data_IF_403427956742
#
_entry.id   IF_403427956742
#
_cell.length_a   1.000
_cell.length_b   1.000
_cell.length_c   1.000
_cell.angle_alpha   90.00
_cell.angle_beta   90.00
_cell.angle_gamma   90.00
#
_symmetry.space_group_name_H-M   'P 1'
#
loop_
_entity.id
_entity.type
_entity.pdbx_description
1 polymer ?
#
# COMPACT_ATOMS: atom_id res chain seq x y z
N UNK A 1 -31.42 5.26 -9.01
CA UNK A 1 -31.28 3.58 -8.61
C UNK A 1 -30.75 3.27 -9.79
N UNK A 2 -29.75 2.15 -9.44
CA UNK A 2 -29.44 1.67 -10.58
C UNK A 2 -29.59 0.04 -10.79
N UNK A 3 -30.18 -0.54 -12.00
CA UNK A 3 -30.81 -1.89 -11.94
C UNK A 3 -29.73 -2.79 -12.98
N UNK A 4 -29.59 -3.69 -12.67
CA UNK A 4 -29.58 -5.16 -13.50
C UNK A 4 -30.72 -5.40 -14.61
N UNK A 5 -30.01 -4.64 -15.97
CA UNK A 5 -31.01 -4.64 -17.13
C UNK A 5 -31.01 -5.87 -18.38
N UNK A 6 -29.85 -6.49 -18.37
CA UNK A 6 -29.63 -7.60 -19.10
C UNK A 6 -27.84 -8.47 -18.48
N UNK A 7 -28.16 -9.77 -19.21
CA UNK A 7 -26.79 -10.79 -18.76
C UNK A 7 -26.92 -11.29 -20.24
N UNK A 8 -25.20 -11.14 -20.93
CA UNK A 8 -25.11 -11.46 -21.96
C UNK A 8 -24.27 -12.76 -21.44
N UNK A 9 -24.39 -13.84 -22.52
CA UNK A 9 -23.32 -14.52 -22.12
C UNK A 9 -22.97 -15.53 -23.67
N UNK A 10 -21.91 -15.83 -23.76
CA UNK A 10 -21.75 -16.13 -25.22
C UNK A 10 -20.11 -17.33 -24.90
N UNK A 11 -20.63 -18.01 -25.31
CA UNK A 11 -19.81 -19.70 -24.94
C UNK A 11 -19.51 -19.86 -23.69
N UNK A 12 -20.13 -19.98 -22.59
CA UNK A 12 -20.35 -20.24 -21.42
C UNK A 12 -21.22 -21.38 -21.08
N UNK A 13 -20.72 -22.04 -20.96
CA UNK A 13 -20.71 -23.84 -20.34
C UNK A 13 -21.82 -24.25 -21.58
N UNK A 14 -23.33 -24.09 -21.30
CA UNK A 14 -24.57 -24.47 -22.28
C UNK A 14 -24.80 -23.07 -23.15
N UNK A 15 -24.56 -22.14 -22.69
CA UNK A 15 -24.75 -20.84 -23.27
C UNK A 15 -24.27 -20.52 -24.39
N UNK A 16 -24.41 -20.51 -25.37
CA UNK A 16 -23.59 -19.91 -27.20
C UNK A 16 -23.66 -18.62 -27.24
N UNK A 17 -25.31 -18.21 -27.35
CA UNK A 17 -25.39 -16.97 -27.55
C UNK A 17 -26.81 -16.43 -27.00
N UNK A 18 -27.04 -16.00 -25.79
CA UNK A 18 -28.09 -15.77 -24.65
C UNK A 18 -27.75 -14.38 -23.91
N UNK A 19 -28.90 -13.68 -24.57
CA UNK A 19 -29.29 -12.64 -23.59
C UNK A 19 -30.37 -12.38 -22.77
N UNK A 20 -30.44 -12.29 -21.51
CA UNK A 20 -30.67 -12.36 -20.71
C UNK A 20 -31.80 -11.21 -20.20
N UNK A 21 -33.25 -10.96 -20.20
CA UNK A 21 -33.56 -9.70 -19.69
C UNK A 21 -33.69 -9.90 -18.32
N UNK A 22 -33.56 -8.67 -17.61
CA UNK A 22 -33.71 -9.08 -16.05
C UNK A 22 -34.72 -7.94 -15.89
N UNK A 23 -35.90 -7.41 -14.83
CA UNK A 23 -36.52 -6.68 -14.73
C UNK A 23 -36.85 -6.96 -13.32
N UNK A 24 -36.31 -5.49 -12.43
CA UNK A 24 -36.64 -5.29 -11.16
C UNK A 24 -35.39 -6.43 -9.97
N UNK A 25 -36.62 -7.12 -9.30
CA UNK A 25 -36.11 -8.27 -8.62
C UNK A 25 -37.03 -9.68 -9.39
N UNK A 26 -35.67 -9.91 -10.15
CA UNK A 26 -35.75 -11.63 -10.54
C UNK A 26 -35.61 -13.01 -9.66
N UNK A 27 -36.85 -13.71 -9.77
CA UNK A 27 -36.48 -15.65 -9.80
C UNK A 27 -36.03 -16.28 -10.45
N UNK A 28 -35.06 -16.61 -10.44
CA UNK A 28 -34.56 -18.06 -11.17
C UNK A 28 -34.80 -18.92 -10.76
N UNK A 29 -35.92 -19.33 -11.55
CA UNK A 29 -36.42 -20.97 -11.37
C UNK A 29 -36.00 -21.81 -12.69
N UNK A 30 -36.12 -23.26 -12.22
CA UNK A 30 -36.49 -24.22 -13.61
C UNK A 30 -36.01 -25.33 -12.89
N UNK A 31 -35.85 -26.60 -14.06
CA UNK A 31 -35.84 -27.87 -13.32
C UNK A 31 -34.50 -28.12 -12.82
N UNK A 32 -33.74 -29.32 -12.18
CA UNK A 32 -32.07 -29.72 -12.19
C UNK A 32 -31.66 -29.42 -13.51
N UNK A 33 -30.73 -29.03 -13.56
CA UNK A 33 -29.78 -29.04 -14.60
C UNK A 33 -29.63 -27.92 -15.79
N UNK A 34 -30.97 -26.85 -15.30
CA UNK A 34 -31.35 -25.98 -16.53
C UNK A 34 -30.74 -24.47 -16.48
N UNK A 35 -29.63 -25.13 -16.04
CA UNK A 35 -28.57 -23.86 -15.77
C UNK A 35 -28.79 -22.45 -14.81
N UNK A 36 -29.66 -22.97 -13.91
CA UNK A 36 -29.50 -21.86 -12.82
C UNK A 36 -28.23 -21.35 -11.93
N UNK A 37 -27.61 -22.24 -11.67
CA UNK A 37 -26.09 -22.32 -11.43
C UNK A 37 -24.88 -21.61 -11.92
N UNK A 38 -25.26 -22.36 -13.61
CA UNK A 38 -24.08 -21.65 -14.53
C UNK A 38 -24.78 -19.93 -14.33
N UNK A 39 -25.80 -19.89 -14.61
CA UNK A 39 -26.10 -18.35 -14.90
C UNK A 39 -25.45 -17.12 -13.60
N UNK A 40 -26.13 -17.92 -12.24
CA UNK A 40 -25.20 -17.38 -10.90
C UNK A 40 -23.51 -17.49 -10.95
N UNK A 41 -23.17 -18.33 -11.13
CA UNK A 41 -21.36 -18.25 -11.68
C UNK A 41 -20.99 -17.39 -12.21
N UNK A 42 -21.72 -16.85 -13.56
CA UNK A 42 -21.60 -15.86 -14.24
C UNK A 42 -21.66 -14.28 -13.94
N UNK A 43 -22.39 -14.38 -13.01
CA UNK A 43 -22.53 -13.04 -11.87
C UNK A 43 -21.58 -13.30 -11.21
N UNK A 44 -20.79 -14.39 -10.27
CA UNK A 44 -19.39 -14.42 -9.74
C UNK A 44 -18.37 -13.86 -10.51
N UNK A 45 -18.23 -14.46 -11.64
CA UNK A 45 -17.07 -14.24 -11.91
C UNK A 45 -16.85 -12.37 -12.39
N UNK A 46 -17.91 -11.97 -13.03
CA UNK A 46 -17.85 -10.14 -13.08
C UNK A 46 -18.09 -9.49 -12.01
N UNK A 47 -18.85 -10.03 -11.03
CA UNK A 47 -18.54 -9.23 -9.53
C UNK A 47 -17.63 -9.32 -8.97
N UNK A 48 -17.84 -10.32 -8.62
CA UNK A 48 -16.20 -10.29 -7.62
C UNK A 48 -14.37 -10.56 -8.46
N UNK A 49 -14.87 -10.50 -9.28
CA UNK A 49 -13.55 -10.59 -10.57
C UNK A 49 -12.24 -10.94 -9.83
N UNK A 50 -11.99 -12.14 -8.73
CA UNK A 50 -10.92 -12.92 -8.97
C UNK A 50 -11.33 -14.20 -8.86
N UNK A 51 -10.72 -14.02 -9.70
CA UNK A 51 -10.66 -15.58 -9.77
C UNK A 51 -10.04 -17.19 -8.84
N UNK A 52 -9.28 -16.31 -8.16
CA UNK A 52 -8.71 -17.27 -6.93
C UNK A 52 -10.09 -17.26 -5.50
N UNK A 53 -10.63 -16.09 -5.58
CA UNK A 53 -11.46 -16.39 -4.67
C UNK A 53 -13.18 -16.87 -5.26
N UNK A 54 -13.13 -16.81 -6.09
CA UNK A 54 -14.55 -17.85 -6.82
C UNK A 54 -15.10 -19.18 -6.54
N UNK A 55 -15.43 -19.28 -5.69
CA UNK A 55 -16.00 -20.64 -5.34
C UNK A 55 -16.81 -21.16 -6.30
N UNK A 56 -17.45 -21.53 -7.31
CA UNK A 56 -17.90 -22.10 -8.34
C UNK A 56 -19.06 -23.57 -7.52
N UNK A 57 -20.04 -23.21 -7.51
CA UNK A 57 -20.96 -24.03 -6.94
C UNK A 57 -21.05 -25.27 -7.38
N UNK A 58 -20.39 -26.20 -6.36
CA UNK A 58 -20.82 -27.80 -6.23
C UNK A 58 -22.24 -27.45 -5.85
N UNK A 59 -22.91 -28.65 -7.16
CA UNK A 59 -23.96 -29.22 -6.43
C UNK A 59 -24.35 -29.82 -5.62
N UNK A 60 -24.88 -29.55 -4.94
CA UNK A 60 -24.79 -30.59 -3.36
C UNK A 60 -25.55 -31.63 -3.05
N UNK A 61 -24.63 -32.74 -4.06
CA UNK A 61 -24.85 -33.96 -3.56
C UNK A 61 -23.34 -34.23 -4.61
N UNK A 62 -22.53 -34.06 -5.01
CA UNK A 62 -21.41 -34.63 -5.86
C UNK A 62 -20.39 -33.79 -5.42
N UNK A 63 -19.90 -33.76 -4.03
CA UNK A 63 -18.52 -33.72 -3.48
C UNK A 63 -17.27 -34.03 -4.31
N UNK A 64 -17.28 -34.70 -5.85
CA UNK A 64 -15.99 -35.08 -5.83
C UNK A 64 -15.65 -34.49 -7.32
N UNK A 65 -16.47 -33.30 -7.79
CA UNK A 65 -16.64 -32.59 -9.12
C UNK A 65 -16.31 -31.28 -8.84
N UNK A 66 -15.12 -30.65 -9.05
CA UNK A 66 -15.10 -29.13 -8.63
C UNK A 66 -15.37 -28.86 -10.11
N UNK A 67 -16.00 -27.87 -9.76
CA UNK A 67 -16.12 -27.06 -11.40
C UNK A 67 -15.04 -26.24 -11.06
N UNK A 68 -14.25 -26.45 -12.92
CA UNK A 68 -13.37 -24.90 -12.89
C UNK A 68 -13.98 -23.91 -13.67
N UNK A 69 -13.47 -23.17 -13.62
CA UNK A 69 -13.17 -22.14 -14.90
C UNK A 69 -13.27 -22.49 -16.09
N UNK A 70 -12.37 -23.35 -16.50
CA UNK A 70 -11.81 -24.25 -17.61
C UNK A 70 -12.59 -24.97 -17.95
N UNK A 71 -13.33 -25.91 -16.93
CA UNK A 71 -14.92 -26.14 -17.13
C UNK A 71 -15.87 -25.56 -17.66
N UNK A 72 -16.03 -24.75 -17.25
CA UNK A 72 -17.03 -23.44 -17.87
C UNK A 72 -16.70 -23.04 -19.31
N UNK A 73 -15.58 -22.55 -19.76
CA UNK A 73 -15.24 -22.02 -21.19
C UNK A 73 -15.39 -23.23 -21.67
N UNK A 74 -14.95 -24.46 -21.64
CA UNK A 74 -14.61 -25.28 -22.84
C UNK A 74 -16.11 -26.22 -22.91
N UNK A 75 -17.57 -25.79 -22.27
CA UNK A 75 -18.79 -26.46 -21.46
C UNK A 75 -18.32 -28.03 -21.27
N UNK A 76 -17.89 -28.50 -20.00
CA UNK A 76 -17.78 -29.53 -19.59
C UNK A 76 -18.89 -30.21 -19.42
N UNK A 77 -19.12 -31.19 -19.91
CA UNK A 77 -20.51 -32.58 -20.08
C UNK A 77 -20.55 -33.78 -19.41
N UNK A 78 -20.91 -34.92 -19.01
CA UNK A 78 -20.59 -35.99 -18.49
C UNK A 78 -20.23 -36.25 -16.89
N UNK A 79 -20.42 -37.62 -16.68
CA UNK A 79 -20.32 -38.03 -15.52
C UNK A 79 -18.93 -38.45 -15.37
N UNK A 80 -18.25 -38.88 -14.27
CA UNK A 80 -16.67 -39.14 -13.46
C UNK A 80 -16.43 -40.72 -14.72
N UNK A 81 -15.20 -41.01 -15.81
CA UNK A 81 -14.86 -41.79 -16.71
C UNK A 81 -15.53 -41.21 -17.97
N UNK A 82 -16.11 -40.63 -17.92
CA UNK A 82 -16.91 -40.17 -19.65
C UNK A 82 -17.08 -38.64 -19.72
N UNK A 83 -15.90 -38.15 -19.56
CA UNK A 83 -15.64 -35.96 -19.33
C UNK A 83 -16.31 -35.69 -21.08
N UNK A 84 -16.69 -35.06 -21.74
CA UNK A 84 -16.95 -34.73 -23.05
C UNK A 84 -16.78 -33.37 -22.62
N UNK A 85 -16.41 -32.32 -23.48
CA UNK A 85 -15.98 -30.90 -24.12
C UNK A 85 -16.61 -30.72 -25.17
N UNK A 86 -17.63 -29.16 -25.08
CA UNK A 86 -18.38 -29.00 -26.13
C UNK A 86 -17.49 -28.11 -26.75
N UNK A 87 -16.63 -27.16 -26.52
CA UNK A 87 -15.41 -26.33 -27.17
C UNK A 87 -14.02 -27.02 -26.61
N UNK A 88 -12.69 -26.60 -27.08
CA UNK A 88 -11.42 -26.50 -27.22
C UNK A 88 -10.87 -27.67 -28.20
N UNK A 89 -11.18 -27.76 -28.92
CA UNK A 89 -10.71 -28.22 -30.38
C UNK A 89 -9.88 -27.12 -30.86
N UNK A 90 -10.61 -25.94 -30.92
CA UNK A 90 -10.13 -24.71 -32.09
C UNK A 90 -10.20 -23.74 -30.79
N UNK A 91 -9.29 -22.86 -30.87
CA UNK A 91 -9.17 -21.27 -30.20
C UNK A 91 -10.63 -20.94 -30.59
N UNK A 92 -10.96 -20.42 -28.91
CA UNK A 92 -12.38 -19.79 -29.24
C UNK A 92 -12.37 -18.52 -28.11
N UNK A 93 -13.71 -17.84 -28.13
CA UNK A 93 -13.54 -16.59 -27.01
C UNK A 93 -14.84 -16.83 -26.62
N UNK A 94 -14.82 -16.53 -25.02
CA UNK A 94 -16.08 -16.58 -24.59
C UNK A 94 -16.35 -15.19 -23.65
N UNK A 95 -17.36 -14.33 -23.73
CA UNK A 95 -17.94 -13.50 -22.72
C UNK A 95 -19.12 -13.61 -22.13
N UNK A 96 -18.52 -12.85 -20.54
CA UNK A 96 -20.09 -12.72 -19.83
C UNK A 96 -19.70 -11.20 -19.77
N UNK A 97 -21.03 -10.25 -19.82
CA UNK A 97 -21.53 -9.29 -19.61
C UNK A 97 -22.97 -8.68 -18.59
N UNK A 98 -22.81 -7.48 -18.36
CA UNK A 98 -24.07 -7.26 -17.60
C UNK A 98 -24.13 -5.55 -17.98
N UNK A 99 -25.24 -5.69 -18.61
CA UNK A 99 -25.74 -4.47 -18.52
C UNK A 99 -26.28 -3.51 -17.49
N UNK A 100 -26.29 -2.55 -17.11
CA UNK A 100 -26.58 -1.78 -15.88
C UNK A 100 -27.26 -0.80 -16.30
N UNK A 101 -28.43 -0.41 -16.30
CA UNK A 101 -29.18 1.60 -16.48
C UNK A 101 -28.65 1.78 -15.29
N UNK A 102 -28.84 3.53 -15.27
CA UNK A 102 -29.18 4.21 -14.36
C UNK A 102 -30.42 4.75 -14.43
N UNK A 103 -31.45 4.35 -13.67
CA UNK A 103 -32.81 4.90 -13.69
C UNK A 103 -33.44 6.49 -13.74
N UNK A 104 -32.20 6.70 -13.67
CA UNK A 104 -32.41 8.65 -14.02
C UNK A 104 -31.92 9.24 -14.80
N UNK A 105 -31.26 8.24 -16.03
CA UNK A 105 -31.09 8.87 -17.15
C UNK A 105 -30.88 8.29 -18.34
N UNK A 106 -31.66 6.83 -18.04
CA UNK A 106 -31.67 5.55 -19.06
C UNK A 106 -30.63 5.50 -19.43
N UNK A 107 -29.08 5.73 -19.05
CA UNK A 107 -28.13 5.60 -20.14
C UNK A 107 -27.74 4.34 -19.20
N UNK A 108 -27.29 3.03 -20.27
CA UNK A 108 -26.65 1.41 -20.16
C UNK A 108 -25.42 2.17 -19.46
N UNK A 109 -24.92 0.96 -18.86
CA UNK A 109 -23.54 1.07 -18.89
C UNK A 109 -22.81 -0.48 -18.97
N UNK A 110 -22.28 -1.12 -19.38
CA UNK A 110 -21.70 -2.35 -20.16
C UNK A 110 -20.60 -3.00 -18.88
N UNK A 111 -20.42 -4.26 -18.05
CA UNK A 111 -19.41 -4.76 -17.40
C UNK A 111 -19.40 -5.53 -17.75
N UNK A 112 -17.99 -6.06 -18.03
CA UNK A 112 -17.99 -7.67 -18.38
C UNK A 112 -16.39 -8.29 -18.90
N UNK A 113 -16.39 -9.71 -18.78
CA UNK A 113 -14.93 -10.03 -19.11
C UNK A 113 -14.96 -10.51 -20.39
N UNK A 114 -14.10 -11.00 -21.10
CA UNK A 114 -13.88 -11.52 -22.00
C UNK A 114 -12.44 -12.38 -21.70
N UNK A 115 -12.90 -13.96 -22.17
CA UNK A 115 -12.14 -14.58 -22.25
C UNK A 115 -11.47 -15.32 -23.67
N UNK A 116 -10.28 -15.23 -23.72
CA UNK A 116 -9.76 -16.16 -25.65
C UNK A 116 -8.80 -17.51 -24.60
N UNK A 117 -9.10 -18.60 -24.92
CA UNK A 117 -8.72 -19.82 -24.68
C UNK A 117 -8.06 -20.54 -26.22
N UNK A 118 -6.68 -20.81 -25.66
CA UNK A 118 -5.85 -21.21 -26.48
C UNK A 118 -5.60 -23.03 -26.76
N UNK A 119 -6.06 -23.88 -27.80
CA UNK A 119 -6.30 -25.15 -27.70
C UNK A 119 -4.71 -25.76 -27.79
N UNK A 120 -4.29 -25.34 -28.38
CA UNK A 120 -2.69 -25.40 -27.98
C UNK A 120 -2.04 -25.67 -27.54
N UNK A 121 -2.07 -24.55 -25.93
CA UNK A 121 -1.43 -24.79 -25.06
C UNK A 121 -2.48 -25.36 -24.05
N UNK A 122 -3.65 -24.85 -23.92
CA UNK A 122 -4.99 -25.56 -23.23
C UNK A 122 -5.10 -24.54 -22.31
N UNK A 123 -4.44 -22.92 -22.04
CA UNK A 123 -4.27 -21.73 -21.20
C UNK A 123 -5.38 -20.79 -21.63
N UNK A 124 -6.07 -20.26 -20.69
CA UNK A 124 -6.97 -19.39 -20.59
C UNK A 124 -6.55 -17.76 -20.34
N UNK A 125 -6.58 -16.19 -21.38
CA UNK A 125 -6.06 -15.75 -20.90
C UNK A 125 -7.25 -14.78 -20.43
N UNK A 126 -7.46 -13.58 -19.83
CA UNK A 126 -8.96 -12.69 -19.53
C UNK A 126 -8.62 -11.67 -19.55
N UNK A 127 -9.73 -10.55 -19.55
CA UNK A 127 -9.43 -9.12 -19.59
C UNK A 127 -11.09 -8.50 -19.42
N UNK A 128 -11.14 -8.00 -18.03
CA UNK A 128 -12.21 -6.88 -17.44
C UNK A 128 -12.02 -5.90 -18.08
N UNK A 129 -13.76 -5.52 -18.79
CA UNK A 129 -13.76 -4.78 -18.94
C UNK A 129 -15.02 -3.84 -18.90
N UNK A 130 -15.29 -2.46 -18.94
CA UNK A 130 -16.21 -1.68 -18.87
C UNK A 130 -16.69 -0.69 -20.23
N UNK A 131 -17.55 -0.93 -20.70
CA UNK A 131 -18.39 0.46 -21.41
C UNK A 131 -18.93 1.46 -21.31
N UNK A 132 -19.06 2.77 -21.28
CA UNK A 132 -19.84 3.86 -20.72
C UNK A 132 -21.15 4.14 -21.70
N UNK A 133 -22.36 4.27 -21.37
CA UNK A 133 -23.70 4.66 -22.28
C UNK A 133 -23.48 3.89 -23.35
N UNK A 134 -23.42 3.09 -23.55
CA UNK A 134 -23.55 2.03 -24.75
C UNK A 134 -24.31 0.76 -24.19
N UNK A 135 -25.45 0.70 -25.26
CA UNK A 135 -26.63 -0.48 -24.87
C UNK A 135 -26.06 -2.14 -25.11
N UNK A 136 -26.34 -2.99 -24.63
CA UNK A 136 -25.99 -4.24 -24.87
C UNK A 136 -26.11 -4.79 -26.00
N UNK A 137 -25.09 -4.76 -27.13
CA UNK A 137 -25.79 -5.24 -28.89
C UNK A 137 -24.69 -6.45 -29.09
N UNK A 138 -25.33 -7.11 -29.75
CA UNK A 138 -24.33 -8.46 -30.19
C UNK A 138 -23.76 -7.98 -31.36
N UNK A 139 -23.72 -7.54 -31.96
CA UNK A 139 -22.46 -6.92 -32.55
C UNK A 139 -21.32 -5.86 -32.35
N UNK A 140 -21.44 -5.82 -31.37
CA UNK A 140 -19.67 -5.73 -30.41
C UNK A 140 -19.05 -7.00 -30.29
N UNK A 141 -19.81 -7.57 -29.86
CA UNK A 141 -19.01 -9.38 -29.24
C UNK A 141 -18.56 -10.07 -30.72
N UNK A 142 -19.93 -10.16 -31.51
CA UNK A 142 -19.46 -10.78 -32.65
C UNK A 142 -19.33 -10.35 -33.74
N UNK A 143 -18.24 -11.03 -34.84
CA UNK A 143 -18.49 -10.69 -36.05
C UNK A 143 -19.24 -11.90 -36.90
N UNK A 144 -20.26 -11.55 -37.31
CA UNK A 144 -21.31 -12.77 -37.63
C UNK A 144 -21.85 -13.47 -36.36
N UNK A 145 -21.45 -14.73 -36.49
CA UNK A 145 -22.17 -15.66 -35.52
C UNK A 145 -20.76 -15.88 -34.53
N UNK A 146 -19.42 -15.28 -35.38
CA UNK A 146 -18.22 -16.01 -34.82
C UNK A 146 -17.94 -15.18 -33.67
N UNK A 147 -17.48 -15.25 -31.79
CA UNK A 147 -17.04 -14.53 -31.36
C UNK A 147 -15.63 -13.55 -31.34
N UNK A 148 -15.83 -12.15 -31.18
CA UNK A 148 -14.53 -11.32 -31.49
C UNK A 148 -13.31 -12.19 -30.50
N UNK A 149 -12.08 -12.45 -30.71
CA UNK A 149 -10.90 -12.38 -29.54
C UNK A 149 -11.01 -11.14 -29.21
N UNK A 150 -10.28 -10.99 -27.85
CA UNK A 150 -9.86 -10.10 -27.23
C UNK A 150 -9.30 -8.56 -28.15
N UNK A 151 -8.24 -8.97 -28.80
CA UNK A 151 -8.03 -7.65 -29.45
C UNK A 151 -8.79 -7.41 -30.64
N UNK A 152 -9.65 -8.43 -31.09
CA UNK A 152 -10.49 -7.39 -32.04
C UNK A 152 -11.77 -6.94 -32.00
N UNK A 153 -11.80 -7.48 -30.55
CA UNK A 153 -12.95 -6.52 -29.49
C UNK A 153 -12.71 -5.33 -29.21
N UNK A 154 -11.52 -5.19 -28.61
CA UNK A 154 -11.14 -3.80 -28.31
C UNK A 154 -11.15 -3.01 -29.51
N UNK A 155 -10.38 -3.16 -30.65
CA UNK A 155 -10.06 -2.52 -32.30
C UNK A 155 -11.56 -2.43 -32.32
N UNK A 156 -12.31 -3.19 -31.96
CA UNK A 156 -13.86 -2.85 -32.67
C UNK A 156 -14.16 -1.85 -31.77
N UNK A 157 -14.25 -1.61 -30.84
CA UNK A 157 -14.66 -0.77 -29.88
C UNK A 157 -13.83 0.86 -30.55
N UNK A 158 -12.91 0.49 -30.46
CA UNK A 158 -12.10 2.03 -30.86
C UNK A 158 -12.82 2.47 -32.50
N UNK A 159 -12.54 1.78 -32.99
CA UNK A 159 -13.35 1.88 -34.72
C UNK A 159 -14.53 2.41 -34.55
N UNK A 160 -15.53 2.09 -33.94
CA UNK A 160 -16.91 3.15 -33.61
C UNK A 160 -16.69 3.93 -32.56
N UNK A 161 -15.33 4.54 -32.19
CA UNK A 161 -15.49 5.41 -31.42
C UNK A 161 -16.10 5.46 -29.94
N UNK A 162 -16.41 3.98 -29.77
CA UNK A 162 -17.27 3.68 -28.46
C UNK A 162 -16.35 4.29 -27.08
N UNK A 163 -16.38 4.29 -26.11
CA UNK A 163 -15.72 4.99 -25.31
C UNK A 163 -15.62 3.49 -23.99
N UNK A 164 -14.53 3.03 -23.42
CA UNK A 164 -14.55 2.08 -23.17
C UNK A 164 -13.17 2.11 -22.06
N UNK A 165 -13.29 1.35 -20.96
CA UNK A 165 -12.02 0.95 -20.34
C UNK A 165 -11.37 -0.39 -19.75
N UNK A 166 -10.64 -0.80 -20.10
CA UNK A 166 -9.88 -2.19 -19.94
C UNK A 166 -8.80 -2.70 -18.84
N UNK A 167 -8.98 -3.43 -17.98
CA UNK A 167 -8.58 -3.80 -16.73
C UNK A 167 -8.09 -5.03 -16.70
N UNK A 168 -6.59 -5.09 -17.19
CA UNK A 168 -5.21 -6.32 -17.80
C UNK A 168 -4.37 -6.13 -16.35
N UNK A 169 -4.71 -7.16 -15.36
CA UNK A 169 -4.04 -6.84 -14.19
C UNK A 169 -4.52 -5.89 -13.16
N UNK A 170 -5.41 -5.01 -13.17
CA UNK A 170 -5.53 -3.75 -12.69
C UNK A 170 -6.78 -4.46 -11.53
N UNK A 171 -6.90 -5.28 -10.75
CA UNK A 171 -8.40 -5.75 -10.34
C UNK A 171 -9.10 -4.99 -9.10
N UNK A 172 -7.56 -4.00 -8.60
CA UNK A 172 -8.88 -2.59 -7.63
C UNK A 172 -9.58 -1.96 -8.35
N UNK A 173 -8.90 -1.54 -9.61
CA UNK A 173 -9.56 -0.33 -10.72
C UNK A 173 -10.40 -0.55 -11.00
N UNK A 174 -10.71 -2.02 -11.56
CA UNK A 174 -12.25 -2.13 -11.83
C UNK A 174 -13.05 -2.47 -10.60
N UNK A 175 -12.62 -2.74 -9.43
CA UNK A 175 -14.01 -2.85 -8.19
C UNK A 175 -14.01 -1.51 -8.00
N UNK A 176 -13.00 -0.42 -8.19
CA UNK A 176 -13.26 1.41 -7.93
C UNK A 176 -14.21 1.18 -8.68
N UNK A 177 -14.23 1.30 -9.52
CA UNK A 177 -14.85 1.54 -11.12
C UNK A 177 -16.64 0.49 -10.38
N UNK A 178 -16.74 -0.52 -10.35
CA UNK A 178 -17.76 -1.35 -9.71
C UNK A 178 -18.55 -0.31 -9.03
N UNK A 179 -17.55 -0.07 -7.65
CA UNK A 179 -18.14 0.52 -6.30
C UNK A 179 -19.24 1.71 -6.88
N UNK A 180 -18.48 2.35 -7.58
CA UNK A 180 -19.08 3.39 -8.18
C UNK A 180 -20.54 3.34 -9.10
N UNK A 181 -19.96 2.27 -10.24
CA UNK A 181 -21.41 1.73 -10.77
C UNK A 181 -22.50 1.39 -9.95
N UNK A 182 -22.21 0.60 -9.00
CA UNK A 182 -23.31 0.14 -7.94
C UNK A 182 -23.74 1.04 -7.08
N UNK A 183 -23.23 2.50 -6.92
CA UNK A 183 -23.73 3.18 -6.11
C UNK A 183 -22.81 3.76 -4.70
N UNK A 184 -21.81 3.49 -4.93
CA UNK A 184 -20.93 3.70 -3.33
C UNK A 184 -21.09 2.35 -2.65
N UNK A 185 -20.80 1.34 -3.23
CA UNK A 185 -21.27 0.37 -2.15
C UNK A 185 -19.92 -0.33 -1.20
N UNK A 186 -20.08 -0.25 0.04
CA UNK A 186 -19.08 -1.05 0.35
C UNK A 186 -18.00 -1.98 0.10
N UNK A 187 -16.68 -2.24 0.13
CA UNK A 187 -15.88 -3.57 -0.18
C UNK A 187 -16.28 -4.72 0.51
N UNK A 188 -16.61 -4.77 1.74
CA UNK A 188 -17.78 -5.65 2.19
C UNK A 188 -18.84 -6.48 1.22
N UNK A 189 -19.63 -5.58 0.51
CA UNK A 189 -20.14 -6.14 -0.76
C UNK A 189 -19.83 -7.48 -1.30
N UNK A 190 -18.65 -7.02 -1.99
CA UNK A 190 -18.21 -8.41 -2.70
C UNK A 190 -17.79 -9.37 -2.00
N UNK A 191 -17.15 -9.63 -0.86
CA UNK A 191 -17.14 -10.70 0.11
C UNK A 191 -18.46 -11.28 0.60
N UNK A 192 -19.35 -10.65 0.91
CA UNK A 192 -20.95 -10.85 1.21
C UNK A 192 -21.60 -11.68 0.05
N UNK A 193 -21.50 -11.04 -1.29
CA UNK A 193 -21.97 -11.68 -2.34
C UNK A 193 -21.17 -12.77 -2.79
N UNK A 194 -20.35 -13.35 -2.58
CA UNK A 194 -19.58 -14.42 -2.94
C UNK A 194 -20.75 -15.36 -1.86
N UNK A 195 -19.93 -15.40 -0.53
CA UNK A 195 -20.97 -15.87 0.84
C UNK A 195 -21.68 -16.22 0.05
N UNK A 196 -23.47 -14.94 -0.03
CA UNK A 196 -24.42 -15.37 0.10
C UNK A 196 -25.19 -16.19 -1.25
N UNK A 197 -23.94 -16.52 -2.48
CA UNK A 197 -24.30 -17.16 -3.53
C UNK A 197 -24.28 -18.85 -3.04
N UNK A 198 -22.70 -18.50 -1.72
CA UNK A 198 -22.18 -20.05 -1.59
C UNK A 198 -23.31 -20.40 -0.06
N UNK A 199 -24.48 -19.99 -0.26
CA UNK A 199 -25.47 -20.35 0.95
C UNK A 199 -25.87 -21.18 1.43
N UNK A 200 -25.05 -22.04 2.11
CA UNK A 200 -25.38 -23.51 3.00
C UNK A 200 -26.83 -23.43 4.41
N UNK A 201 -27.20 -24.30 4.16
CA UNK A 201 -28.41 -24.47 5.39
C UNK A 201 -27.55 -23.59 6.55
N UNK A 202 -28.83 -22.89 7.26
CA UNK A 202 -27.79 -21.90 8.42
C UNK A 202 -28.62 -23.37 9.56
N UNK A 203 -26.94 -23.84 10.19
CA UNK A 203 -27.16 -24.92 11.19
C UNK A 203 -26.65 -24.62 12.57
N UNK A 204 -25.99 -23.26 12.69
CA UNK A 204 -25.72 -22.37 13.95
C UNK A 204 -25.31 -21.28 13.43
N UNK A 205 -26.94 -20.36 14.00
CA UNK A 205 -27.31 -19.25 13.78
C UNK A 205 -26.12 -18.27 14.02
N UNK A 206 -24.96 -18.85 15.25
CA UNK A 206 -24.11 -17.45 16.22
C UNK A 206 -22.99 -17.45 14.72
N UNK A 207 -22.63 -18.33 14.05
CA UNK A 207 -21.50 -18.25 12.70
C UNK A 207 -22.33 -17.84 11.99
N UNK A 208 -23.68 -18.20 11.58
CA UNK A 208 -24.28 -17.38 10.39
C UNK A 208 -24.23 -15.35 10.57
N UNK A 209 -24.41 -15.42 12.32
CA UNK A 209 -24.12 -13.49 12.61
C UNK A 209 -22.35 -12.76 12.11
N UNK A 210 -21.84 -14.15 12.60
CA UNK A 210 -20.78 -13.60 12.59
C UNK A 210 -19.79 -13.34 11.13
N UNK A 211 -20.40 -14.99 10.51
CA UNK A 211 -19.77 -14.52 8.96
C UNK A 211 -20.65 -13.56 7.83
N UNK A 212 -21.49 -13.26 8.12
CA UNK A 212 -22.55 -12.63 7.30
C UNK A 212 -23.06 -11.20 8.07
N UNK A 213 -23.66 -11.10 9.17
CA UNK A 213 -23.97 -9.53 9.52
C UNK A 213 -22.74 -9.01 10.54
N UNK A 214 -21.67 -9.15 10.71
CA UNK A 214 -21.07 -8.62 11.73
C UNK A 214 -19.95 -8.08 10.68
N UNK A 215 -19.25 -7.04 10.87
CA UNK A 215 -18.07 -6.74 9.61
C UNK A 215 -16.99 -7.11 10.71
N UNK A 216 -15.92 -8.28 9.90
CA UNK A 216 -14.81 -8.72 10.84
C UNK A 216 -14.17 -7.26 10.75
N UNK A 217 -14.28 -6.82 12.16
CA UNK A 217 -12.69 -6.10 12.12
C UNK A 217 -11.74 -6.50 12.96
N UNK A 218 -10.89 -7.02 12.45
CA UNK A 218 -9.89 -8.25 12.98
C UNK A 218 -9.06 -6.79 13.52
N UNK A 219 -8.98 -6.85 15.33
CA UNK A 219 -8.43 -5.98 16.05
C UNK A 219 -6.88 -6.96 15.42
N UNK A 220 -5.62 -6.18 14.76
CA UNK A 220 -4.80 -6.36 14.90
C UNK A 220 -3.84 -6.35 15.49
N UNK A 221 -3.43 -7.39 16.78
CA UNK A 221 -2.85 -7.33 17.94
C UNK A 221 -1.38 -7.53 17.59
N UNK A 222 -1.36 -7.83 16.68
CA UNK A 222 0.46 -7.88 16.39
C UNK A 222 0.77 -6.35 15.86
N UNK A 223 0.45 -6.32 14.98
CA UNK A 223 0.44 -4.34 14.66
C UNK A 223 0.89 -3.80 16.27
N UNK A 224 -0.42 -4.00 17.04
CA UNK A 224 -0.41 -3.22 18.45
C UNK A 224 0.99 -3.58 19.23
N UNK A 225 1.50 -4.89 19.04
CA UNK A 225 2.81 -5.07 20.15
C UNK A 225 3.58 -4.43 19.51
N UNK A 226 4.12 -4.78 18.22
CA UNK A 226 5.08 -4.13 17.47
C UNK A 226 5.29 -2.63 18.11
N UNK A 227 3.95 -1.61 17.94
CA UNK A 227 4.32 -0.75 18.31
C UNK A 227 4.41 -0.71 19.66
N UNK A 228 4.07 -1.23 20.35
CA UNK A 228 4.46 -1.18 21.82
C UNK A 228 5.30 -1.38 21.92
N UNK A 229 6.14 -2.58 21.57
CA UNK A 229 7.51 -2.53 21.48
C UNK A 229 8.92 -1.67 21.04
N UNK A 230 8.30 -1.21 19.64
CA UNK A 230 8.79 0.28 19.09
C UNK A 230 8.80 1.34 20.28
N UNK A 231 7.96 1.89 20.72
CA UNK A 231 7.51 2.31 22.20
C UNK A 231 8.51 2.85 23.03
N UNK A 232 8.49 1.27 23.56
CA UNK A 232 9.58 0.57 24.67
C UNK A 232 11.00 1.02 24.01
N UNK A 233 11.53 0.58 23.22
CA UNK A 233 12.65 0.49 22.41
C UNK A 233 13.20 2.51 22.33
N UNK A 234 12.22 3.36 22.00
CA UNK A 234 12.41 4.98 21.98
C UNK A 234 12.51 5.65 23.58
N UNK A 235 11.84 4.96 24.10
CA UNK A 235 11.72 5.15 25.71
C UNK A 235 13.07 4.67 26.57
N UNK A 236 13.55 3.88 25.68
CA UNK A 236 14.88 3.27 26.65
C UNK A 236 16.25 4.24 25.73
N UNK A 237 15.96 4.63 24.64
CA UNK A 237 17.10 5.36 23.87
C UNK A 237 16.98 7.10 24.77
N UNK A 238 15.75 6.96 24.76
CA UNK A 238 15.59 8.35 25.68
C UNK A 238 16.41 8.74 26.96
N UNK A 239 16.14 7.63 27.57
CA UNK A 239 16.56 7.92 28.94
C UNK A 239 18.44 7.80 29.18
N UNK A 240 18.57 6.91 27.94
CA UNK A 240 20.18 6.13 28.07
C UNK A 240 20.68 7.49 27.22
N UNK A 241 20.27 8.22 26.44
CA UNK A 241 20.61 10.17 25.64
C UNK A 241 20.20 10.99 27.00
N UNK A 242 19.64 10.85 27.52
CA UNK A 242 19.70 11.29 28.94
C UNK A 242 20.40 11.95 30.07
N UNK A 243 20.96 10.81 29.99
CA UNK A 243 22.25 10.11 30.79
C UNK A 243 23.71 10.63 30.28
N UNK A 244 23.88 10.35 29.23
CA UNK A 244 24.69 10.55 28.34
C UNK A 244 24.94 12.25 28.26
N UNK A 245 23.78 13.06 27.88
CA UNK A 245 23.98 14.49 28.09
C UNK A 245 24.25 14.96 29.67
N UNK A 246 23.45 14.69 30.87
CA UNK A 246 23.96 14.31 31.78
C UNK A 246 25.71 14.49 32.40
N UNK A 247 26.22 13.29 31.90
CA UNK A 247 27.55 13.05 32.04
C UNK A 247 28.14 13.72 31.36
N UNK A 248 27.85 14.31 30.04
CA UNK A 248 28.71 15.28 29.29
C UNK A 248 28.85 16.73 30.04
N UNK A 249 27.23 16.97 30.70
CA UNK A 249 27.24 18.33 30.93
C UNK A 249 28.58 18.32 32.47
N UNK A 250 28.46 17.53 33.72
CA UNK A 250 29.75 17.44 34.31
C UNK A 250 31.07 17.59 34.01
N UNK A 251 30.90 16.99 33.08
CA UNK A 251 32.27 16.97 31.78
C UNK A 251 32.59 18.41 31.69
N UNK A 252 31.53 19.12 31.22
CA UNK A 252 31.90 20.45 30.78
C UNK A 252 31.75 21.49 31.88
N UNK A 253 31.21 21.19 32.67
CA UNK A 253 31.00 22.11 34.34
C UNK A 253 33.05 21.67 35.15
N UNK A 254 33.48 20.50 34.73
CA UNK A 254 34.54 20.34 35.76
C UNK A 254 36.25 21.23 34.77
N UNK A 255 35.57 21.32 33.36
CA UNK A 255 36.17 21.63 32.27
C UNK A 255 36.64 22.85 32.20
N UNK A 256 35.29 23.64 32.70
CA UNK A 256 35.20 25.25 32.66
C UNK A 256 36.10 25.41 34.85
N UNK A 257 35.81 24.94 35.58
CA UNK A 257 36.85 24.84 36.46
C UNK A 257 38.28 25.03 36.69
N UNK A 258 38.81 23.96 35.37
CA UNK A 258 40.21 23.76 35.39
C UNK A 258 40.65 25.20 34.35
N UNK A 259 39.60 25.27 33.71
CA UNK A 259 39.97 26.58 32.67
C UNK A 259 40.34 28.07 33.87
N UNK A 260 39.45 28.41 35.07
CA UNK A 260 39.55 28.94 35.82
C UNK A 260 40.57 28.99 36.64
N UNK A 261 41.09 28.38 37.05
CA UNK A 261 42.20 27.90 37.67
C UNK A 261 43.16 27.88 36.57
N UNK A 262 43.27 27.67 35.59
CA UNK A 262 44.59 28.22 34.87
C UNK A 262 44.34 29.67 34.07
N UNK A 263 43.66 30.29 34.55
CA UNK A 263 43.59 31.65 33.91
C UNK A 263 43.67 32.03 35.86
N UNK A 264 43.80 31.93 36.48
CA UNK A 264 44.06 32.30 38.29
C UNK A 264 45.37 31.75 38.12
N UNK A 265 45.77 31.43 37.58
CA UNK A 265 47.20 30.78 37.86
C UNK A 265 48.12 31.79 36.91
N UNK A 266 47.71 32.12 35.87
CA UNK A 266 48.45 32.54 34.78
C UNK A 266 48.48 34.27 35.68
N UNK A 267 47.66 34.94 35.49
CA UNK A 267 47.12 35.81 36.14
C UNK A 267 48.03 36.42 37.77
N UNK A 268 47.99 35.26 38.66
CA UNK A 268 49.29 35.05 39.71
C UNK A 268 50.68 34.93 39.05
N UNK A 269 50.92 34.08 38.45
CA UNK A 269 52.08 34.57 37.93
C UNK A 269 52.62 35.35 37.60
N UNK A 270 51.93 36.07 36.39
CA UNK A 270 51.74 37.51 36.21
C UNK A 270 52.28 38.43 37.47
N UNK A 271 51.69 38.48 37.90
CA UNK A 271 51.72 39.37 39.78
C UNK A 271 52.90 39.06 40.34
N UNK A 272 53.22 37.79 40.25
CA UNK A 272 54.72 37.61 41.39
C UNK A 272 56.06 38.26 40.14
N UNK A 273 56.02 37.88 38.84
CA UNK A 273 56.86 38.13 37.86
C UNK A 273 56.80 39.59 38.05
N UNK A 274 55.54 40.48 37.74
CA UNK A 274 55.86 41.86 38.31
C UNK A 274 55.75 42.68 39.71
N UNK A 275 55.96 41.74 40.56
CA UNK A 275 56.16 42.30 41.61
C UNK A 275 58.17 42.09 41.63
N UNK A 276 58.28 40.95 41.58
CA UNK A 276 59.57 40.93 41.54
C UNK A 276 60.77 41.45 40.58
N UNK A 277 59.85 42.38 39.71
CA UNK A 277 60.50 43.62 38.56
C UNK A 277 60.65 44.71 38.95
N UNK A 278 59.94 44.99 39.46
CA UNK A 278 59.34 46.19 40.90
C UNK A 278 60.85 46.16 41.83
N UNK A 279 60.72 45.01 42.21
CA UNK A 279 61.59 45.12 43.59
C UNK A 279 62.95 45.32 43.07
N UNK A 280 63.32 44.31 41.98
CA UNK A 280 64.68 44.82 41.39
C UNK A 280 64.71 45.87 40.66
N UNK A 281 64.01 46.89 40.45
CA UNK A 281 64.09 48.26 39.87
C UNK A 281 64.48 49.02 41.25
N UNK A 282 63.97 48.86 42.42
CA UNK A 282 63.69 49.23 43.71
C UNK A 282 65.21 49.08 44.04
N UNK A 283 65.69 48.18 44.33
CA UNK A 283 67.38 47.45 43.90
C UNK A 283 68.11 48.18 43.62
N UNK A 284 68.07 48.34 42.36
CA UNK A 284 68.57 49.11 41.18
C UNK A 284 68.82 50.60 41.72
N UNK A 285 68.15 51.35 41.67
CA UNK A 285 68.13 52.34 41.86
C UNK A 285 68.55 52.65 43.45
N UNK A 286 68.56 52.27 44.39
CA UNK A 286 69.24 52.31 45.59
C UNK A 286 70.59 52.20 45.17
N UNK A 287 71.09 50.90 44.38
CA UNK A 287 72.09 50.72 44.35
C UNK A 287 72.76 52.02 43.65
N UNK A 288 72.22 52.54 42.48
CA UNK A 288 72.75 53.60 41.79
C UNK A 288 72.86 55.00 42.65
N UNK A 289 71.94 54.85 43.75
CA UNK A 289 72.24 56.08 44.97
C UNK A 289 73.53 55.72 45.46
N UNK A 290 74.19 54.62 45.68
CA UNK A 290 75.28 54.33 47.04
C UNK A 290 76.37 54.49 45.96
N UNK A 291 76.20 54.17 44.63
CA UNK A 291 77.09 54.56 43.94
C UNK A 291 77.85 55.75 43.21
N UNK A 292 76.35 56.92 43.22
CA UNK A 292 76.90 58.08 42.82
C UNK A 292 77.14 58.83 44.57
N UNK A 293 76.75 58.57 45.87
CA UNK A 293 77.12 59.11 46.86
C UNK A 293 78.49 58.51 46.86
N UNK A 294 79.18 57.62 46.57
CA UNK A 294 81.10 56.49 46.83
C UNK A 294 81.13 57.65 45.76
N UNK A 295 80.89 57.86 44.55
CA UNK A 295 81.61 58.77 43.65
C UNK A 295 81.84 59.87 43.94
N UNK A 296 80.95 60.70 44.14
CA UNK A 296 80.99 61.85 44.92
C UNK A 296 81.99 62.27 46.30
N UNK A 297 82.34 61.09 47.08
CA UNK A 297 83.10 60.92 48.17
C UNK A 297 84.36 60.92 47.74
N UNK A 298 84.55 60.21 46.26
CA UNK A 298 85.97 60.27 45.88
C UNK A 298 86.59 61.16 45.41
N UNK A 299 85.56 61.94 44.46
CA UNK A 299 86.04 63.11 43.99
C UNK A 299 86.13 64.26 45.06
N UNK A 300 85.29 64.28 46.48
CA UNK A 300 85.80 65.09 47.20
C UNK A 300 87.82 64.87 48.12
N UNK A 301 87.34 63.13 48.18
CA UNK A 301 88.80 63.03 49.03
C UNK A 301 89.93 63.13 47.46
N UNK A 302 89.59 63.10 46.50
CA UNK A 302 90.40 63.39 45.56
C UNK A 302 91.13 64.81 45.24
N UNK A 303 89.80 65.79 45.55
CA UNK A 303 90.14 67.05 45.67
C UNK A 303 91.18 67.40 46.88
N UNK A 304 90.77 66.97 48.02
CA UNK A 304 91.78 67.32 49.40
C UNK A 304 92.93 66.76 49.00
N UNK A 305 93.16 65.28 48.36
CA UNK A 305 94.80 65.08 48.17
C UNK A 305 95.44 66.30 47.34
N UNK A 306 94.62 66.26 46.28
CA UNK A 306 95.45 67.66 45.32
C UNK A 306 95.56 68.85 46.46
N UNK A 307 94.70 69.29 46.96
CA UNK A 307 95.01 70.93 48.13
C UNK A 307 96.19 70.57 49.19
N UNK A 308 96.59 69.20 49.18
CA UNK A 308 97.35 68.64 50.51
C UNK A 308 98.85 68.29 49.42
N UNK A 309 99.10 68.62 48.15
CA UNK A 309 100.28 68.25 47.41
C UNK A 309 100.51 69.46 46.66
N UNK A 310 99.60 70.62 46.89
CA UNK A 310 100.16 72.15 46.64
C UNK A 310 100.56 72.72 47.79
#
# INVERSE_FOLDING_TARGET
MRTLTKIKLINWHYFTNETIPIEGSALITGSNKAGKSTLIDALQVVIIANMKKIKFNSAAFDEKTERTLKGYLRGRTGTEGKMTYRRGENHFSSYIVLEITRTSTAKPYLIGVVFDYRSDTGEEDHVFFKIDEHPLEDDLFLDNTTPRNRQDFFLHLKSRGISFKQYRNDLEGYWSDLRQLFGGVKESFFSLFGKGISFKPITNLRKFVYDYILEERPVDVDTMRDYVDRYRQMENEIMHTESEIEALQEVCNEFEKVNKFREQEKTSLYMWHRGNLEQKKRELVEKEKEHQQAQKYLEECSREVRELEE
#
